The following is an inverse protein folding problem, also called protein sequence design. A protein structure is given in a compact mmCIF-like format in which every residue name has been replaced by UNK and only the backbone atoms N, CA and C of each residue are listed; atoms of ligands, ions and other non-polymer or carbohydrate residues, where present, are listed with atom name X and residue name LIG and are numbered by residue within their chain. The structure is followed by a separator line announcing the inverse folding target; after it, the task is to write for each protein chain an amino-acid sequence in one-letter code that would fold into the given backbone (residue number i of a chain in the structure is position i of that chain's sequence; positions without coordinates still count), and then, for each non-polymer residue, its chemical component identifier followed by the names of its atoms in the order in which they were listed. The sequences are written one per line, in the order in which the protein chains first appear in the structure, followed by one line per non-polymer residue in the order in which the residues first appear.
data_IF_862480443455
#
_entry.id   IF_862480443455
#
_cell.length_a   1.000
_cell.length_b   1.000
_cell.length_c   1.000
_cell.angle_alpha   90.00
_cell.angle_beta   90.00
_cell.angle_gamma   90.00
#
_symmetry.space_group_name_H-M   'P 1'
#
loop_
_entity.id
_entity.type
_entity.pdbx_description
1 polymer ?
#
# COMPACT_ATOMS: atom_id res chain seq x y z
N UNK A 1 -17.99 3.89 -18.11
CA UNK A 1 -16.97 3.14 -17.92
C UNK A 1 -15.42 4.37 -18.23
N UNK A 2 -15.08 4.59 -16.15
CA UNK A 2 -14.11 5.74 -16.24
C UNK A 2 -12.96 5.05 -16.57
N UNK A 3 -12.35 5.72 -17.46
CA UNK A 3 -10.51 5.34 -17.54
C UNK A 3 -9.84 5.49 -16.55
N UNK A 4 -9.43 4.44 -15.93
CA UNK A 4 -8.68 4.51 -14.78
C UNK A 4 -6.90 4.53 -15.51
N UNK A 5 -6.80 5.06 -16.26
CA UNK A 5 -5.47 6.07 -16.31
C UNK A 5 -5.03 6.45 -15.04
N UNK A 6 -5.45 6.55 -13.46
CA UNK A 6 -5.64 6.81 -12.52
C UNK A 6 -4.35 6.30 -12.01
N UNK A 7 -3.04 7.20 -11.46
CA UNK A 7 -2.07 7.16 -10.96
C UNK A 7 -2.48 6.47 -9.58
N UNK A 8 -1.93 5.12 -8.83
CA UNK A 8 -2.59 4.39 -7.76
C UNK A 8 -1.92 5.62 -6.83
N UNK A 9 -3.03 6.03 -5.77
CA UNK A 9 -2.83 7.01 -4.41
C UNK A 9 -1.97 6.60 -3.69
N UNK A 10 -1.18 5.36 -3.75
CA UNK A 10 0.31 4.88 -2.87
C UNK A 10 0.93 4.37 -4.18
N UNK A 11 1.93 5.18 -4.37
CA UNK A 11 2.95 4.98 -5.23
C UNK A 11 4.09 4.15 -3.69
N UNK A 12 5.00 2.80 -4.36
CA UNK A 12 5.66 2.35 -3.39
C UNK A 12 6.94 1.95 -4.42
N UNK A 13 8.34 2.42 -3.09
CA UNK A 13 9.89 2.05 -4.38
C UNK A 13 10.33 0.77 -2.96
N UNK A 14 10.67 -0.25 -3.84
CA UNK A 14 11.42 -1.07 -3.41
C UNK A 14 12.78 -1.03 -3.07
N UNK A 15 13.11 -1.55 -1.76
CA UNK A 15 14.88 -1.58 -1.48
C UNK A 15 15.28 -2.75 -1.38
N UNK A 16 14.96 -3.88 -1.48
CA UNK A 16 16.04 -5.16 -1.96
C UNK A 16 15.04 -5.50 -3.25
N UNK A 17 16.06 -5.84 -4.21
CA UNK A 17 15.52 -6.91 -5.50
C UNK A 17 15.41 -8.20 -5.66
N UNK A 18 16.18 -8.61 -4.20
CA UNK A 18 15.85 -10.21 -4.15
C UNK A 18 14.59 -10.53 -3.35
N UNK A 19 14.18 -9.65 -2.74
CA UNK A 19 12.61 -9.75 -1.65
C UNK A 19 11.64 -9.34 -2.38
N UNK A 20 11.87 -7.72 -2.93
CA UNK A 20 10.60 -7.53 -3.77
C UNK A 20 10.00 -8.24 -4.85
N UNK A 21 11.31 -8.48 -5.80
CA UNK A 21 10.81 -9.66 -6.95
C UNK A 21 10.02 -10.73 -6.64
N UNK A 22 10.48 -11.24 -5.20
CA UNK A 22 9.64 -12.91 -4.56
C UNK A 22 8.56 -12.44 -4.53
N UNK A 23 8.35 -11.71 -3.52
CA UNK A 23 6.78 -11.04 -3.03
C UNK A 23 5.75 -10.58 -3.81
N UNK A 24 6.69 -9.74 -5.11
CA UNK A 24 5.74 -9.49 -6.57
C UNK A 24 5.23 -10.89 -7.01
N UNK A 25 5.98 -11.77 -7.28
CA UNK A 25 6.12 -12.83 -8.58
C UNK A 25 5.06 -13.99 -7.53
N UNK A 26 4.98 -14.31 -5.82
CA UNK A 26 4.03 -14.70 -5.09
C UNK A 26 2.67 -13.67 -5.38
N UNK A 27 2.58 -12.41 -5.75
CA UNK A 27 1.33 -11.55 -6.28
C UNK A 27 0.80 -11.65 -4.68
N UNK A 28 2.03 -11.40 -3.56
CA UNK A 28 1.38 -10.46 -2.29
C UNK A 28 1.38 -8.75 -2.49
N UNK A 29 1.92 -8.56 -2.80
CA UNK A 29 2.10 -6.85 -3.67
C UNK A 29 1.66 -6.85 -4.91
N UNK A 30 0.39 -5.95 -5.48
CA UNK A 30 0.24 -5.77 -6.72
C UNK A 30 1.96 -4.85 -7.07
N UNK A 31 2.09 -5.26 -8.65
CA UNK A 31 3.35 -4.85 -9.30
C UNK A 31 3.00 -3.34 -9.72
N UNK A 32 1.67 -3.13 -9.82
CA UNK A 32 1.05 -1.40 -10.67
C UNK A 32 1.33 -0.68 -9.58
N UNK A 33 1.38 -1.13 -8.53
CA UNK A 33 1.53 0.28 -6.84
C UNK A 33 2.84 -0.01 -6.88
N UNK A 34 3.92 -0.23 -7.91
CA UNK A 34 5.21 -0.08 -7.21
C UNK A 34 6.24 0.60 -8.58
N UNK A 35 6.61 1.67 -8.07
CA UNK A 35 7.74 2.57 -9.05
C UNK A 35 8.76 2.09 -9.48
N UNK A 36 9.79 1.46 -8.36
CA UNK A 36 10.98 0.98 -8.86
C UNK A 36 11.41 0.12 -7.96
N UNK A 37 12.54 -0.61 -8.44
CA UNK A 37 13.30 -1.65 -6.95
C UNK A 37 14.55 -0.93 -6.82
N UNK A 38 14.99 -0.32 -5.76
CA UNK A 38 16.73 -0.09 -5.29
C UNK A 38 16.92 -1.67 -5.08
N UNK A 39 18.60 -2.15 -5.68
CA UNK A 39 18.93 -2.95 -5.32
C UNK A 39 20.48 -2.23 -4.20
N UNK A 40 20.92 -2.94 -3.03
CA UNK A 40 22.09 -3.25 -2.24
C UNK A 40 23.19 -4.03 -2.74
N UNK A 41 22.77 -5.25 -3.52
CA UNK A 41 24.13 -5.67 -4.47
C UNK A 41 24.41 -5.03 -5.55
N UNK A 42 25.70 -5.08 -5.65
CA UNK A 42 26.58 -5.09 -7.23
C UNK A 42 26.23 -6.14 -8.14
N UNK A 43 25.87 -5.97 -9.10
CA UNK A 43 26.16 -6.87 -10.68
C UNK A 43 25.90 -5.74 -11.52
N UNK A 44 27.46 -6.70 -12.62
CA UNK A 44 27.87 -5.47 -13.87
C UNK A 44 26.86 -5.52 -14.70
N UNK A 45 26.09 -6.65 -14.82
CA UNK A 45 25.13 -7.21 -15.77
C UNK A 45 23.71 -7.52 -15.40
N UNK A 46 22.55 -7.47 -15.61
CA UNK A 46 21.24 -8.13 -15.48
C UNK A 46 21.03 -9.51 -15.53
N UNK A 47 21.48 -9.69 -16.44
CA UNK A 47 21.59 -11.38 -16.58
C UNK A 47 22.28 -12.04 -15.76
N UNK A 48 23.45 -11.76 -14.89
CA UNK A 48 24.00 -12.47 -13.79
C UNK A 48 23.21 -12.43 -12.61
N UNK A 49 22.61 -11.07 -12.68
CA UNK A 49 21.32 -11.08 -11.76
C UNK A 49 20.80 -11.74 -11.66
N UNK A 50 19.69 -12.35 -12.75
CA UNK A 50 18.98 -13.24 -12.91
C UNK A 50 19.11 -14.50 -12.38
N UNK A 51 20.12 -14.75 -13.33
CA UNK A 51 20.96 -16.12 -12.71
C UNK A 51 21.12 -16.57 -11.55
N UNK A 52 21.79 -15.50 -10.46
CA UNK A 52 21.88 -15.70 -9.28
C UNK A 52 20.85 -16.28 -8.44
N UNK A 53 20.10 -14.86 -8.60
CA UNK A 53 18.75 -14.23 -7.69
C UNK A 53 17.75 -15.80 -8.42
N UNK A 54 17.21 -15.87 -9.32
CA UNK A 54 16.50 -16.71 -10.14
C UNK A 54 16.54 -18.47 -8.77
N UNK A 55 18.38 -19.05 -8.88
CA UNK A 55 18.48 -19.81 -8.00
C UNK A 55 18.24 -19.85 -6.74
N UNK A 56 18.77 -18.87 -6.28
CA UNK A 56 19.01 -18.61 -4.50
C UNK A 56 17.69 -18.07 -3.67
N UNK A 57 16.74 -17.34 -5.12
CA UNK A 57 15.85 -16.49 -3.95
C UNK A 57 14.38 -17.16 -4.55
N UNK A 58 14.19 -17.61 -6.14
CA UNK A 58 13.22 -17.15 -6.40
C UNK A 58 13.02 -18.92 -7.24
N UNK A 59 13.54 -19.80 -6.56
CA UNK A 59 13.40 -20.86 -7.36
C UNK A 59 11.89 -21.73 -7.57
N UNK A 60 11.25 -21.70 -6.31
CA UNK A 60 9.83 -21.91 -6.33
C UNK A 60 9.03 -21.26 -7.05
N UNK A 61 9.05 -20.13 -7.37
CA UNK A 61 8.46 -19.28 -8.21
C UNK A 61 8.52 -18.50 -9.50
N UNK A 62 9.79 -19.11 -10.16
CA UNK A 62 11.18 -19.04 -11.25
C UNK A 62 9.88 -18.36 -12.29
N UNK A 63 9.20 -18.85 -13.18
CA UNK A 63 8.55 -18.27 -14.13
C UNK A 63 7.16 -16.66 -13.73
N UNK A 64 7.22 -16.38 -12.97
CA UNK A 64 6.64 -15.46 -12.33
C UNK A 64 7.60 -14.23 -11.95
N UNK A 65 8.89 -14.73 -11.11
CA UNK A 65 9.79 -13.58 -10.99
C UNK A 65 10.43 -13.30 -12.47
N UNK A 66 10.40 -14.00 -13.13
CA UNK A 66 10.82 -13.98 -14.29
C UNK A 66 10.14 -12.82 -15.49
N UNK A 67 8.86 -12.85 -15.22
CA UNK A 67 8.21 -11.91 -16.02
C UNK A 67 8.43 -10.57 -15.13
N UNK A 68 7.97 -10.94 -13.65
CA UNK A 68 8.24 -9.21 -12.78
C UNK A 68 9.46 -8.76 -12.90
N UNK A 69 10.57 -9.34 -12.90
CA UNK A 69 12.06 -9.26 -13.33
C UNK A 69 12.22 -8.42 -14.85
N UNK A 70 11.98 -8.94 -15.87
CA UNK A 70 11.71 -8.35 -16.87
C UNK A 70 10.85 -6.98 -17.05
N UNK A 71 9.60 -7.00 -17.01
CA UNK A 71 8.72 -5.92 -16.75
C UNK A 71 9.78 -4.76 -16.23
N UNK A 72 9.92 -4.82 -14.83
CA UNK A 72 10.88 -3.43 -14.02
C UNK A 72 12.69 -3.30 -14.90
N UNK A 73 13.03 -4.08 -15.72
CA UNK A 73 14.47 -4.16 -16.40
C UNK A 73 13.87 -3.09 -17.76
N UNK A 74 12.70 -3.84 -18.20
CA UNK A 74 12.18 -2.57 -19.45
C UNK A 74 11.58 -1.91 -19.34
N UNK A 75 11.12 -1.41 -18.22
CA UNK A 75 11.14 0.14 -17.84
C UNK A 75 11.69 1.35 -16.99
N UNK A 76 12.91 0.67 -17.20
CA UNK A 76 14.26 0.94 -15.96
C UNK A 76 14.18 1.30 -14.77
N UNK A 77 12.85 0.13 -13.90
CA UNK A 77 12.73 0.19 -12.95
C UNK A 77 13.56 -0.25 -11.74
N UNK A 78 14.47 -0.95 -12.17
CA UNK A 78 15.86 -1.41 -11.27
C UNK A 78 17.22 -0.23 -11.04
N UNK A 79 17.25 0.18 -10.17
CA UNK A 79 18.12 0.87 -9.69
C UNK A 79 19.61 0.27 -8.93
N UNK A 80 20.39 0.87 -9.25
CA UNK A 80 21.82 0.24 -8.30
C UNK A 80 23.04 1.18 -8.71
N UNK A 81 22.75 2.12 -6.99
CA UNK A 81 23.00 2.66 -6.35
C UNK A 81 24.80 2.67 -6.61
N UNK A 82 25.02 1.21 -6.45
CA UNK A 82 26.20 1.11 -6.05
C UNK A 82 27.25 0.73 -7.34
N UNK A 83 26.66 0.72 -8.67
CA UNK A 83 27.02 1.10 -9.74
C UNK A 83 27.73 2.85 -10.05
N UNK A 84 27.47 3.81 -9.55
CA UNK A 84 27.54 5.03 -9.40
C UNK A 84 28.49 5.52 -8.27
N UNK A 85 28.62 4.26 -7.61
CA UNK A 85 29.52 4.68 -6.62
C UNK A 85 28.97 5.72 -4.97
N UNK A 86 27.26 5.05 -4.72
CA UNK A 86 26.57 5.60 -4.30
C UNK A 86 26.02 4.67 -3.77
N UNK A 87 25.97 5.14 -1.86
CA UNK A 87 25.56 4.19 -1.07
C UNK A 87 23.96 3.49 -1.04
N UNK A 88 23.63 1.75 -0.99
CA UNK A 88 22.62 1.52 -1.24
C UNK A 88 21.47 1.82 0.24
N UNK A 89 20.21 1.75 -0.27
CA UNK A 89 19.34 2.32 0.97
C UNK A 89 19.67 1.18 1.58
N UNK A 90 19.26 1.43 3.41
CA UNK A 90 18.87 0.73 4.77
C UNK A 90 17.41 -0.07 3.89
N UNK A 91 17.46 -1.39 4.02
CA UNK A 91 16.42 -2.43 4.28
C UNK A 91 15.82 -2.97 5.21
N UNK A 92 16.79 -3.02 6.52
CA UNK A 92 16.39 -3.40 7.87
C UNK A 92 15.36 -2.94 8.28
N UNK A 93 14.69 -2.04 8.08
CA UNK A 93 13.40 -1.43 8.97
C UNK A 93 11.95 -1.95 8.09
N UNK A 94 12.24 -2.69 6.66
CA UNK A 94 11.31 -2.75 5.74
C UNK A 94 11.75 -3.28 4.29
N UNK A 95 11.38 -3.72 3.32
CA UNK A 95 11.86 -3.62 2.34
C UNK A 95 11.09 -2.65 1.27
N UNK A 96 10.17 -1.90 1.33
CA UNK A 96 9.15 -1.03 0.97
C UNK A 96 9.36 0.46 1.44
N UNK A 97 9.21 1.13 0.85
CA UNK A 97 8.87 2.77 1.20
C UNK A 97 8.34 3.44 0.36
N UNK A 98 7.14 3.83 1.09
CA UNK A 98 6.03 5.05 0.55
C UNK A 98 6.62 6.32 1.21
N UNK A 99 6.17 7.26 0.21
CA UNK A 99 6.63 8.68 0.70
C UNK A 99 7.99 8.49 1.66
N UNK A 100 7.76 9.15 3.04
CA UNK A 100 8.95 8.99 4.01
C UNK A 100 9.12 7.39 4.63
N UNK A 101 8.00 6.80 4.36
CA UNK A 101 8.40 5.44 5.72
C UNK A 101 8.34 4.42 5.47
N UNK A 102 8.97 3.58 5.72
CA UNK A 102 9.33 2.00 5.76
C UNK A 102 8.25 1.32 5.91
N UNK A 103 8.00 0.01 5.27
CA UNK A 103 7.15 -1.04 5.28
C UNK A 103 7.77 -2.43 5.23
N UNK A 104 7.24 -3.13 5.84
CA UNK A 104 7.32 -4.84 6.02
C UNK A 104 6.33 -5.18 4.92
N UNK A 105 6.63 -5.92 4.28
CA UNK A 105 5.51 -6.57 3.11
C UNK A 105 4.03 -6.62 4.11
N UNK A 106 3.74 -7.16 4.74
CA UNK A 106 2.30 -7.30 5.43
C UNK A 106 1.88 -5.83 6.13
N UNK A 107 2.39 -4.84 6.15
CA UNK A 107 1.75 -3.54 6.50
C UNK A 107 1.69 -2.87 5.53
N UNK A 108 2.48 -3.42 4.07
CA UNK A 108 2.07 -2.51 3.20
C UNK A 108 0.85 -2.82 2.75
N UNK A 109 0.67 -4.25 2.50
CA UNK A 109 -0.48 -5.24 1.81
C UNK A 109 -1.32 -4.78 2.58
N UNK A 110 -1.61 -4.12 3.82
CA UNK A 110 -2.81 -4.02 4.85
C UNK A 110 -3.21 -2.02 4.18
N UNK A 111 -1.95 -1.53 4.36
CA UNK A 111 -2.21 -0.47 3.83
C UNK A 111 -2.76 -0.05 2.37
N UNK A 112 -2.46 -0.91 1.14
CA UNK A 112 -3.27 -1.32 0.15
C UNK A 112 -4.56 -1.59 -0.02
N UNK A 113 -5.00 -2.73 1.03
CA UNK A 113 -5.97 -3.53 1.11
C UNK A 113 -7.22 -2.16 1.45
N UNK A 114 -7.19 -2.05 2.69
CA UNK A 114 -7.86 -0.48 3.34
C UNK A 114 -7.75 0.68 2.51
N UNK A 115 -6.54 1.31 1.77
CA UNK A 115 -6.70 1.98 1.36
C UNK A 115 -7.53 1.86 -0.08
N UNK A 116 -7.73 0.92 -0.70
CA UNK A 116 -8.80 0.46 -2.03
C UNK A 116 -10.38 0.44 -1.49
N UNK A 117 -10.69 -0.28 -0.44
CA UNK A 117 -11.29 -0.44 1.00
C UNK A 117 -11.95 1.44 0.79
N UNK A 118 -11.08 2.11 1.39
CA UNK A 118 -11.79 3.70 1.75
C UNK A 118 -12.25 4.13 0.21
N UNK A 119 -11.37 4.11 -0.70
CA UNK A 119 -11.52 4.37 -2.25
C UNK A 119 -12.68 4.17 -2.60
N UNK A 120 -12.81 2.96 -2.80
CA UNK A 120 -14.10 2.34 -3.26
C UNK A 120 -15.46 2.63 -2.34
N UNK A 121 -15.50 3.16 -0.89
CA UNK A 121 -16.81 3.67 -0.41
C UNK A 121 -17.72 4.73 -1.27
N UNK A 122 -18.60 4.73 -1.12
CA UNK A 122 -19.51 6.46 -1.41
C UNK A 122 -18.81 6.98 -0.68
N UNK A 123 -19.09 8.26 -1.22
CA UNK A 123 -18.62 9.79 -0.97
C UNK A 123 -19.12 9.81 0.68
N UNK A 124 -20.66 9.99 0.69
CA UNK A 124 -21.22 9.88 1.97
C UNK A 124 -21.29 8.63 2.54
N UNK A 125 -20.58 7.73 2.80
CA UNK A 125 -19.95 6.43 3.06
C UNK A 125 -18.74 6.81 4.10
N UNK A 126 -17.91 7.78 3.19
CA UNK A 126 -16.60 8.26 4.14
C UNK A 126 -16.60 9.26 4.67
N UNK A 127 -17.61 10.67 4.40
CA UNK A 127 -18.29 11.62 5.20
C UNK A 127 -18.42 11.33 6.59
N UNK A 128 -18.92 10.19 6.32
CA UNK A 128 -20.01 9.64 7.88
C UNK A 128 -18.71 9.45 8.60
N UNK A 129 -17.71 8.27 8.24
CA UNK A 129 -16.72 7.59 8.82
C UNK A 129 -16.17 8.88 9.53
N UNK A 130 -15.63 9.96 8.26
CA UNK A 130 -15.19 11.53 9.36
C UNK A 130 -15.63 12.10 10.15
N UNK A 131 -17.01 12.07 10.10
CA UNK A 131 -17.67 12.68 10.84
C UNK A 131 -17.55 11.92 12.47
N UNK A 132 -17.60 10.71 12.28
CA UNK A 132 -17.55 9.84 13.77
C UNK A 132 -16.17 9.43 14.29
N UNK A 133 -14.94 10.27 13.79
CA UNK A 133 -13.84 9.95 13.91
C UNK A 133 -13.67 9.87 15.40
N UNK A 134 -13.24 9.29 16.43
CA UNK A 134 -12.97 9.69 17.83
C UNK A 134 -12.12 10.58 18.54
N UNK A 135 -12.04 11.21 19.41
CA UNK A 135 -11.30 12.53 19.64
C UNK A 135 -9.52 12.39 20.16
N UNK A 136 -9.18 11.16 20.35
CA UNK A 136 -7.65 10.38 19.65
C UNK A 136 -7.64 10.58 18.15
N UNK A 137 -8.41 10.14 17.03
CA UNK A 137 -8.19 10.10 16.20
C UNK A 137 -7.98 11.53 15.54
N UNK A 138 -8.60 12.87 15.94
CA UNK A 138 -8.61 13.85 15.81
C UNK A 138 -7.34 14.49 16.81
N UNK A 139 -6.58 14.52 17.75
CA UNK A 139 -5.54 14.58 18.52
C UNK A 139 -4.63 13.98 17.54
N UNK A 140 -4.76 12.86 16.72
CA UNK A 140 -3.40 12.24 16.10
C UNK A 140 -3.40 12.69 14.99
N UNK A 141 -4.37 13.21 13.77
CA UNK A 141 -4.40 14.14 12.91
C UNK A 141 -3.78 15.77 12.85
N UNK A 142 -4.32 15.95 14.35
CA UNK A 142 -3.72 17.74 14.96
C UNK A 142 -2.39 17.08 14.95
N UNK A 143 -1.49 16.41 16.06
CA UNK A 143 -0.45 16.32 15.97
C UNK A 143 0.54 15.99 14.88
N UNK A 144 0.08 15.12 13.53
CA UNK A 144 0.79 14.90 12.10
C UNK A 144 0.72 15.91 11.76
N UNK A 145 -0.55 17.23 11.28
CA UNK A 145 -0.13 18.40 10.80
C UNK A 145 0.95 18.93 11.89
N UNK A 146 0.87 19.32 12.90
CA UNK A 146 1.59 20.18 14.00
C UNK A 146 3.09 19.44 13.49
N UNK A 147 3.34 18.50 13.73
CA UNK A 147 5.10 17.64 13.58
C UNK A 147 5.48 17.77 11.64
N UNK A 148 4.65 17.84 10.75
CA UNK A 148 4.79 18.37 9.54
C UNK A 148 4.51 17.46 8.54
N UNK A 149 4.08 16.05 8.78
CA UNK A 149 3.88 14.79 8.26
C UNK A 149 2.40 15.63 7.49
N UNK A 150 1.68 15.92 7.71
CA UNK A 150 0.28 16.12 6.89
C UNK A 150 0.68 18.12 7.16
N UNK A 151 2.01 18.75 7.39
CA UNK A 151 1.50 20.30 6.90
C UNK A 151 1.30 20.65 5.75
N UNK A 152 1.39 19.99 4.97
CA UNK A 152 0.89 19.95 3.55
C UNK A 152 -0.40 20.04 2.99
N UNK A 153 -1.41 19.55 4.20
CA UNK A 153 -2.96 19.68 4.15
C UNK A 153 -3.17 20.92 4.50
N UNK A 154 -2.84 21.18 5.50
CA UNK A 154 -3.06 22.76 6.28
C UNK A 154 -1.66 22.85 6.58
N UNK A 155 -1.11 24.07 5.83
CA UNK A 155 0.20 24.99 5.91
C UNK A 155 -0.07 25.63 6.85
N UNK A 156 -1.23 26.49 7.00
CA UNK A 156 -1.52 27.76 7.70
C UNK A 156 -2.00 27.11 9.16
N UNK A 157 -2.35 25.89 9.53
CA UNK A 157 -2.65 25.47 10.66
C UNK A 157 -3.17 26.20 12.06
N UNK A 158 -2.09 26.32 12.43
CA UNK A 158 -2.00 27.17 13.95
C UNK A 158 -2.68 28.88 13.69
N UNK A 159 -2.38 29.17 12.14
CA UNK A 159 -3.20 30.31 12.44
C UNK A 159 -4.67 30.36 12.50
N UNK A 160 -5.23 29.30 11.46
CA UNK A 160 -6.71 29.08 11.19
C UNK A 160 -7.32 28.09 12.72
N UNK A 161 -6.43 28.05 14.05
CA UNK A 161 -6.92 27.44 14.66
C UNK A 161 -6.98 28.37 16.00
N UNK A 162 -5.81 29.28 16.05
CA UNK A 162 -6.06 29.73 17.20
C UNK A 162 -7.24 30.87 17.36
N UNK A 163 -7.57 31.07 19.08
CA UNK A 163 -9.02 31.68 19.01
C UNK A 163 -9.87 29.99 19.37
N UNK A 164 -9.64 29.27 18.29
CA UNK A 164 -11.08 28.19 18.25
C UNK A 164 -11.17 27.19 19.56
N UNK A 165 -12.59 26.60 19.53
CA UNK A 165 -12.88 26.02 20.26
C UNK A 165 -11.99 24.10 19.49
N UNK A 166 -12.75 23.47 20.45
CA UNK A 166 -11.94 21.70 20.26
C UNK A 166 -12.90 21.40 19.13
N UNK A 167 -14.41 22.14 19.33
CA UNK A 167 -15.14 21.44 18.22
C UNK A 167 -14.90 22.31 17.09
N UNK A 168 -14.78 23.53 16.95
CA UNK A 168 -14.57 23.93 15.58
C UNK A 168 -13.38 23.97 14.96
N UNK A 169 -11.77 23.41 15.90
CA UNK A 169 -10.55 23.01 15.23
C UNK A 169 -11.43 21.39 14.57
N UNK A 170 -12.06 21.00 15.55
CA UNK A 170 -12.35 19.31 14.56
C UNK A 170 -13.13 19.74 13.83
N UNK A 171 -13.77 20.36 13.30
CA UNK A 171 -14.36 20.56 12.14
C UNK A 171 -13.51 20.81 10.77
N UNK A 172 -12.81 22.18 11.52
CA UNK A 172 -11.45 22.16 10.84
C UNK A 172 -10.56 21.80 9.56
N UNK A 173 -10.35 20.55 10.95
CA UNK A 173 -9.30 19.23 10.26
C UNK A 173 -10.53 18.34 9.33
N UNK A 174 -11.59 17.68 9.64
CA UNK A 174 -12.01 17.09 9.44
C UNK A 174 -12.75 17.44 7.70
N UNK A 175 -12.97 19.06 7.43
CA UNK A 175 -13.39 19.86 6.17
C UNK A 175 -12.30 19.87 5.30
N UNK A 176 -10.98 20.16 5.92
CA UNK A 176 -9.86 19.87 4.89
C UNK A 176 -9.33 18.63 4.45
N UNK A 177 -9.89 17.42 5.08
CA UNK A 177 -9.83 16.34 4.70
C UNK A 177 -10.33 16.12 3.97
N UNK A 178 -11.73 16.23 4.05
CA UNK A 178 -13.09 16.10 2.70
C UNK A 178 -12.78 16.88 1.74
N UNK A 179 -12.21 17.99 1.84
CA UNK A 179 -11.71 18.53 0.23
C UNK A 179 -10.57 18.30 -0.43
N UNK A 180 -9.63 17.66 0.50
CA UNK A 180 -8.64 16.48 -0.04
C UNK A 180 -9.21 15.49 -1.05
N UNK A 181 -10.22 14.89 -0.28
CA UNK A 181 -10.28 13.55 -0.78
C UNK A 181 -11.78 13.19 -1.78
N UNK A 182 -11.78 14.79 -1.81
CA UNK A 182 -12.77 15.06 -3.12
C UNK A 182 -12.11 14.99 -4.62
N UNK A 183 -10.80 15.74 -4.48
CA UNK A 183 -9.60 16.00 -5.54
C UNK A 183 -9.93 14.38 -6.04
N UNK A 184 -10.32 14.04 -7.43
CA UNK A 184 -10.28 12.65 -7.88
C UNK A 184 -9.38 13.44 -9.12
N UNK A 185 -8.21 12.08 -9.76
CA UNK A 185 -7.49 10.82 -8.49
C UNK A 185 -5.97 11.45 -8.62
N UNK A 186 -6.03 13.46 -8.74
CA UNK A 186 -4.39 13.02 -8.80
C UNK A 186 -4.02 13.53 -7.46
N UNK A 187 -4.39 13.62 -6.30
CA UNK A 187 -4.36 13.84 -4.98
C UNK A 187 -2.93 14.67 -4.63
N UNK A 188 -2.81 15.82 -5.27
CA UNK A 188 -1.51 16.23 -4.81
C UNK A 188 -1.40 16.83 -3.42
N UNK A 189 -0.22 16.95 -3.28
CA UNK A 189 0.68 16.36 -3.18
C UNK A 189 0.80 15.06 -3.05
N UNK A 190 1.33 13.96 -3.94
CA UNK A 190 0.81 12.58 -3.71
C UNK A 190 1.33 11.72 -2.74
N UNK A 191 2.69 12.28 -1.72
CA UNK A 191 3.25 11.70 -0.42
C UNK A 191 1.86 11.77 0.53
N UNK A 192 1.04 12.47 0.09
CA UNK A 192 0.16 13.20 1.06
C UNK A 192 -1.31 12.05 1.71
N UNK A 193 -1.69 11.45 0.43
CA UNK A 193 -2.86 10.28 0.98
C UNK A 193 -2.01 9.37 1.84
N UNK A 194 -1.02 8.82 1.29
CA UNK A 194 -0.58 7.78 2.46
C UNK A 194 -0.23 7.98 3.59
N UNK A 195 0.27 9.73 4.08
CA UNK A 195 0.38 9.81 5.40
C UNK A 195 -0.69 9.80 6.41
N UNK A 196 -1.70 10.53 5.26
CA UNK A 196 -3.08 10.23 6.08
C UNK A 196 -3.89 8.99 6.12
N UNK A 197 -3.62 8.59 5.47
CA UNK A 197 -4.25 6.98 5.47
C UNK A 197 -3.59 6.15 6.61
N UNK A 198 -2.21 6.50 7.07
CA UNK A 198 -1.63 5.73 8.15
C UNK A 198 -2.28 6.35 9.47
N UNK A 199 -2.62 7.26 9.71
CA UNK A 199 -3.33 8.34 10.71
C UNK A 199 -4.24 7.46 10.78
N UNK A 200 -5.25 7.47 9.83
CA UNK A 200 -6.26 6.65 9.55
C UNK A 200 -6.31 5.37 10.13
N UNK A 201 -5.26 4.67 9.56
CA UNK A 201 -5.45 3.51 9.67
C UNK A 201 -5.98 2.55 11.12
N UNK A 202 -5.87 2.65 12.17
CA UNK A 202 -6.15 2.49 13.24
C UNK A 202 -8.07 2.34 13.11
N UNK A 203 -8.19 3.56 13.08
CA UNK A 203 -9.97 3.87 12.80
C UNK A 203 -10.61 3.20 11.64
N UNK A 204 -9.91 3.25 10.68
CA UNK A 204 -11.02 2.70 9.60
C UNK A 204 -10.87 0.90 9.44
N UNK A 205 -9.72 0.70 10.50
CA UNK A 205 -9.74 -0.99 10.78
C UNK A 205 -10.41 -1.15 11.56
N UNK A 206 -10.80 -0.29 13.23
CA UNK A 206 -12.41 -0.87 13.84
C UNK A 206 -13.16 -0.79 13.17
N UNK A 207 -13.45 0.30 12.70
CA UNK A 207 -14.93 0.38 11.25
C UNK A 207 -15.24 -0.78 10.76
N UNK A 208 -13.90 -1.22 9.76
CA UNK A 208 -14.62 -2.30 8.91
C UNK A 208 -14.45 -3.63 9.32
N UNK A 209 -14.04 -3.66 10.60
CA UNK A 209 -13.84 -5.24 11.33
C UNK A 209 -15.27 -5.21 11.51
N UNK A 210 -15.93 -3.82 12.68
CA UNK A 210 -17.06 -3.86 13.24
C UNK A 210 -18.67 -4.36 11.96
N UNK A 211 -18.19 -3.79 11.00
CA UNK A 211 -19.44 -4.13 9.99
C UNK A 211 -18.93 -5.78 9.49
N UNK A 212 -18.13 -6.38 9.64
CA UNK A 212 -18.02 -8.20 8.81
C UNK A 212 -18.29 -8.46 10.33
N UNK A 213 -18.61 -8.15 11.50
CA UNK A 213 -19.14 -8.82 12.45
C UNK A 213 -20.97 -9.06 12.15
N UNK A 214 -21.34 -8.08 11.50
CA UNK A 214 -22.62 -8.03 11.11
C UNK A 214 -23.03 -8.81 9.84
N UNK A 215 -22.31 -9.58 9.58
CA UNK A 215 -23.07 -10.57 8.16
C UNK A 215 -23.78 -11.92 9.63
N UNK A 216 -25.31 -11.67 9.63
CA UNK A 216 -25.56 -12.52 10.00
C UNK A 216 -26.01 -13.62 8.82
N UNK A 217 -24.42 -14.66 9.13
CA UNK A 217 -24.96 -15.86 8.69
C UNK A 217 -26.43 -16.04 8.55
N UNK A 218 -27.39 -16.04 7.57
CA UNK A 218 -28.30 -16.79 7.29
C UNK A 218 -27.41 -18.02 6.60
N UNK A 219 -27.50 -19.24 7.83
CA UNK A 219 -27.00 -20.62 7.17
C UNK A 219 -27.55 -20.91 6.39
N UNK A 220 -27.49 -21.33 4.65
CA UNK A 220 -28.25 -21.90 3.70
C UNK A 220 -27.50 -23.00 3.69
N UNK A 221 -28.27 -23.99 4.05
CA UNK A 221 -27.95 -25.66 4.14
C UNK A 221 -26.61 -26.11 3.40
N UNK A 222 -25.62 -26.02 3.08
CA UNK A 222 -24.73 -27.18 2.16
C UNK A 222 -25.53 -28.22 1.11
N UNK A 223 -26.21 -27.70 0.49
CA UNK A 223 -26.85 -28.97 -0.99
C UNK A 223 -25.82 -27.81 -1.89
N UNK A 224 -25.10 -29.38 -2.52
CA UNK A 224 -24.37 -29.03 -3.91
C UNK A 224 -22.85 -28.82 -3.70
N UNK A 225 -22.46 -28.93 -2.65
CA UNK A 225 -20.25 -28.92 -2.75
C UNK A 225 -20.61 -31.06 -3.55
N UNK A 226 -21.00 -30.77 -4.92
CA UNK A 226 -20.20 -31.81 -5.64
C UNK A 226 -18.76 -32.16 -5.19
N UNK A 227 -18.57 -33.25 -4.40
CA UNK A 227 -17.21 -33.68 -4.11
C UNK A 227 -16.64 -34.14 -5.29
N UNK A 228 -16.21 -33.92 -6.18
CA UNK A 228 -15.19 -34.64 -7.27
C UNK A 228 -14.59 -35.33 -6.46
N UNK A 229 -14.27 -36.95 -6.77
CA UNK A 229 -13.35 -37.67 -6.52
C UNK A 229 -11.54 -36.98 -6.90
N UNK A 230 -10.45 -37.49 -6.59
CA UNK A 230 -9.57 -37.39 -6.90
C UNK A 230 -9.05 -38.37 -8.36
N UNK A 231 -8.63 -37.12 -9.05
CA UNK A 231 -7.92 -38.26 -10.00
C UNK A 231 -6.17 -38.75 -9.79
N UNK A 232 -6.37 -39.98 -9.66
CA UNK A 232 -5.16 -40.63 -9.73
C UNK A 232 -4.47 -40.71 -11.08
N UNK A 233 -3.16 -40.28 -10.95
CA UNK A 233 -2.18 -40.37 -12.27
C UNK A 233 -1.59 -41.70 -12.41
N UNK A 234 -1.31 -41.86 -13.59
CA UNK A 234 -1.25 -43.13 -13.79
C UNK A 234 0.24 -43.58 -13.56
N UNK A 235 0.58 -44.58 -12.57
CA UNK A 235 1.76 -45.23 -12.20
C UNK A 235 2.64 -45.63 -13.09
N UNK A 236 4.30 -45.26 -13.27
CA UNK A 236 5.23 -45.32 -14.24
C UNK A 236 5.73 -46.70 -13.92
N UNK A 237 5.44 -47.61 -14.74
CA UNK A 237 5.48 -49.14 -14.44
C UNK A 237 7.45 -48.87 -14.73
N UNK A 238 7.72 -49.44 -13.92
CA UNK A 238 9.32 -50.53 -13.90
C UNK A 238 9.12 -51.53 -13.17
#
# INVERSE_FOLDING_TARGET
MADMNGKLPIEAVGLSISRCILVLAEGRIPAGVVRKIIGGTLFDNLDNMWQEYSQKYWSSCTLRARTVFYQFVEKNGIDQPRLRGEEPPDSAAGIWMVGGRRYETAALKELLDISDTFLKMPAPSRDSLLGMLPPDAITALQDSILKGNLKPLMPDFVARAAGKSKEETTALIVGRIREFLSMAPNFQPPDLYPELLQVLLPYIRMRTVEKSVVSTKTERPVQFSQIRKAVRLPESEK
#
